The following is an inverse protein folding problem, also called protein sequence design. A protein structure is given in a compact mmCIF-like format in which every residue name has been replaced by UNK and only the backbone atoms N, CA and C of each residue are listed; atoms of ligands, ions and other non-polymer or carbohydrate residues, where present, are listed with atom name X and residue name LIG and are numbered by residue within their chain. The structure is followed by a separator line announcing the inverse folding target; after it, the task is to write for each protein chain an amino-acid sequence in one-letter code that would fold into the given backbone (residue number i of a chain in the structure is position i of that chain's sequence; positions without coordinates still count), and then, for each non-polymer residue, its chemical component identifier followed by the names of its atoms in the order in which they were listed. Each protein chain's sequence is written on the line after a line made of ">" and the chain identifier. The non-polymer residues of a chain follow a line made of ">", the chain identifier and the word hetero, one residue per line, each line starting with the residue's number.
data_IF_380122714406
#
_entry.id   IF_380122714406
#
_cell.length_a   1.000
_cell.length_b   1.000
_cell.length_c   1.000
_cell.angle_alpha   90.00
_cell.angle_beta   90.00
_cell.angle_gamma   90.00
#
_symmetry.space_group_name_H-M   'P 1'
#
loop_
_entity.id
_entity.type
_entity.pdbx_description
1 polymer ?
#
# COMPACT_ATOMS: atom_id res chain seq x y z
N UNK A 1 1.35 -10.24 -11.86
CA UNK A 1 1.35 -11.69 -11.70
C UNK A 1 2.72 -12.13 -11.88
N UNK A 2 3.47 -12.97 -11.35
CA UNK A 2 4.85 -13.36 -10.89
C UNK A 2 4.36 -14.67 -11.77
N UNK A 3 5.86 -15.32 -12.01
CA UNK A 3 5.83 -16.80 -12.87
C UNK A 3 5.10 -18.09 -12.25
N UNK A 4 5.41 -18.05 -11.07
CA UNK A 4 4.40 -18.93 -10.52
C UNK A 4 2.74 -18.67 -10.57
N UNK A 5 2.65 -17.53 -10.95
CA UNK A 5 1.40 -16.75 -10.60
C UNK A 5 0.18 -17.77 -12.19
N UNK A 6 1.35 -16.89 -13.22
CA UNK A 6 0.77 -17.70 -14.60
C UNK A 6 0.67 -18.79 -14.47
N UNK A 7 2.28 -19.85 -14.13
CA UNK A 7 2.11 -21.05 -14.30
C UNK A 7 0.86 -22.31 -13.73
N UNK A 8 0.65 -21.82 -12.27
CA UNK A 8 -0.43 -22.46 -11.80
C UNK A 8 -1.87 -22.49 -12.16
N UNK A 9 -2.07 -21.16 -12.83
CA UNK A 9 -3.73 -20.74 -13.64
C UNK A 9 -3.43 -21.79 -15.01
N UNK A 10 -2.58 -21.29 -16.17
CA UNK A 10 -2.44 -22.40 -17.17
C UNK A 10 -2.23 -23.70 -16.63
N UNK A 11 -1.53 -24.63 -15.72
CA UNK A 11 -1.86 -25.74 -15.38
C UNK A 11 -3.26 -26.26 -14.59
N UNK A 12 -3.65 -25.60 -14.09
CA UNK A 12 -5.12 -25.50 -13.73
C UNK A 12 -6.56 -25.43 -14.81
N UNK A 13 -5.89 -24.57 -15.95
CA UNK A 13 -6.81 -24.95 -16.77
C UNK A 13 -6.80 -25.96 -17.84
N UNK A 14 -6.06 -26.64 -17.89
CA UNK A 14 -5.67 -28.11 -18.69
C UNK A 14 -6.43 -28.98 -17.76
N UNK A 15 -5.92 -29.00 -16.48
CA UNK A 15 -6.69 -29.76 -15.36
C UNK A 15 -8.38 -29.86 -15.86
N UNK A 16 -8.81 -28.59 -16.18
CA UNK A 16 -10.32 -28.34 -16.50
C UNK A 16 -10.60 -28.61 -17.60
N UNK A 17 -9.82 -29.25 -18.76
CA UNK A 17 -9.67 -29.78 -20.23
C UNK A 17 -9.17 -30.88 -20.19
N UNK A 18 -9.25 -31.57 -19.05
CA UNK A 18 -8.81 -33.12 -19.30
C UNK A 18 -9.44 -33.72 -19.88
N UNK A 19 -10.24 -33.92 -20.21
CA UNK A 19 -11.22 -34.67 -21.55
C UNK A 19 -10.66 -34.49 -22.83
N UNK A 20 -9.82 -33.46 -23.43
CA UNK A 20 -8.93 -33.31 -24.60
C UNK A 20 -8.12 -33.74 -24.62
N UNK A 21 -7.04 -33.32 -23.71
CA UNK A 21 -5.57 -34.09 -23.22
C UNK A 21 -5.56 -36.13 -22.92
N UNK A 22 -4.29 -36.09 -23.63
CA UNK A 22 -4.15 -37.40 -23.14
C UNK A 22 -3.67 -37.63 -21.63
N UNK A 23 -3.77 -38.60 -20.47
CA UNK A 23 -3.24 -39.22 -19.46
C UNK A 23 -2.71 -38.70 -19.07
N UNK A 24 -1.38 -39.01 -19.73
CA UNK A 24 0.14 -38.48 -19.80
C UNK A 24 -0.08 -37.31 -19.29
N UNK A 25 -0.17 -36.28 -20.49
CA UNK A 25 -0.61 -34.77 -20.20
C UNK A 25 -1.72 -34.19 -18.68
N UNK A 26 -2.32 -34.80 -18.79
CA UNK A 26 -3.02 -34.83 -17.35
C UNK A 26 -2.23 -34.64 -15.92
N UNK A 27 -1.77 -36.01 -16.18
CA UNK A 27 -1.00 -36.13 -15.05
C UNK A 27 0.41 -35.35 -15.02
N UNK A 28 1.06 -34.74 -16.19
CA UNK A 28 1.78 -33.49 -16.03
C UNK A 28 1.55 -32.53 -15.41
N UNK A 29 0.42 -31.89 -16.02
CA UNK A 29 0.00 -31.10 -15.48
C UNK A 29 -0.41 -30.87 -14.05
N UNK A 30 -0.72 -31.81 -13.60
CA UNK A 30 -1.47 -32.02 -12.28
C UNK A 30 0.08 -32.03 -11.19
N UNK A 31 0.97 -32.80 -11.64
CA UNK A 31 2.25 -32.64 -10.93
C UNK A 31 2.96 -31.65 -11.15
N UNK A 32 2.63 -29.95 -12.08
CA UNK A 32 3.26 -29.35 -12.36
C UNK A 32 2.32 -27.89 -11.62
N UNK A 33 0.97 -28.54 -11.48
CA UNK A 33 0.42 -27.44 -11.03
C UNK A 33 0.59 -27.43 -9.22
N UNK A 34 0.74 -28.81 -8.69
CA UNK A 34 0.62 -28.77 -7.18
C UNK A 34 1.99 -28.22 -6.97
N UNK A 35 3.47 -28.75 -7.80
CA UNK A 35 4.59 -28.37 -7.18
C UNK A 35 4.19 -26.62 -7.70
N UNK A 36 3.87 -25.73 -8.64
CA UNK A 36 3.93 -24.25 -8.33
C UNK A 36 3.13 -24.12 -6.86
N UNK A 37 1.92 -24.72 -7.17
CA UNK A 37 1.11 -24.14 -6.03
C UNK A 37 2.29 -23.93 -4.33
N UNK A 38 2.64 -25.13 -4.35
CA UNK A 38 3.56 -25.27 -3.20
C UNK A 38 4.61 -24.52 -3.60
N UNK A 39 5.72 -24.24 -4.21
CA UNK A 39 7.07 -23.53 -4.96
C UNK A 39 6.17 -21.96 -4.21
N UNK A 40 5.13 -21.11 -4.83
CA UNK A 40 4.60 -20.03 -4.81
C UNK A 40 4.21 -19.61 -3.34
N UNK A 41 3.80 -20.59 -2.23
CA UNK A 41 3.44 -20.47 -0.93
C UNK A 41 4.60 -20.07 -0.11
N UNK A 42 5.98 -21.10 -0.76
CA UNK A 42 7.09 -20.88 -0.20
C UNK A 42 7.78 -19.88 -0.27
N UNK A 43 8.14 -19.09 -1.72
CA UNK A 43 8.76 -18.27 -2.14
C UNK A 43 8.33 -17.18 -2.30
N UNK A 44 6.61 -16.95 -2.58
CA UNK A 44 6.09 -15.52 -2.55
C UNK A 44 5.41 -15.70 -1.40
N UNK A 45 4.93 -15.92 -0.58
CA UNK A 45 3.50 -16.18 0.20
C UNK A 45 2.46 -16.63 -0.15
N UNK A 46 1.59 -16.65 0.97
CA UNK A 46 0.34 -17.35 0.75
C UNK A 46 -0.48 -16.08 0.07
N UNK A 47 -1.19 -16.35 -1.11
CA UNK A 47 -2.09 -15.83 -1.57
C UNK A 47 -3.40 -15.96 -1.01
N UNK A 48 -4.69 -15.97 -0.28
CA UNK A 48 -5.65 -16.42 -0.18
C UNK A 48 -6.69 -16.17 -1.71
N UNK A 49 -6.53 -15.15 -2.74
CA UNK A 49 -7.32 -15.17 -4.09
C UNK A 49 -6.66 -16.20 -5.12
N UNK A 50 -5.83 -17.12 -4.12
CA UNK A 50 -5.66 -18.65 -5.02
C UNK A 50 -6.26 -19.70 -4.53
N UNK A 51 -6.76 -19.43 -3.07
CA UNK A 51 -7.80 -20.56 -2.10
C UNK A 51 -8.43 -21.12 -3.14
N UNK A 52 -9.68 -20.93 -4.03
CA UNK A 52 -10.43 -21.83 -4.90
C UNK A 52 -9.50 -22.53 -5.91
N UNK A 53 -8.23 -21.95 -6.52
CA UNK A 53 -7.53 -22.40 -7.46
C UNK A 53 -6.85 -23.88 -6.71
N UNK A 54 -6.28 -23.91 -5.35
CA UNK A 54 -5.57 -24.48 -5.02
C UNK A 54 -6.55 -26.06 -4.56
N UNK A 55 -7.93 -25.32 -4.29
CA UNK A 55 -9.01 -26.52 -3.77
C UNK A 55 -9.26 -27.33 -5.35
N UNK A 56 -9.26 -26.81 -6.36
CA UNK A 56 -9.90 -27.06 -7.20
C UNK A 56 -8.31 -28.19 -7.98
N UNK A 57 -7.41 -27.77 -7.52
CA UNK A 57 -6.26 -28.56 -8.01
C UNK A 57 -6.14 -29.88 -6.86
N UNK A 58 -6.61 -29.56 -5.53
CA UNK A 58 -6.85 -30.67 -4.81
C UNK A 58 -7.76 -31.85 -5.28
N UNK A 59 -8.76 -31.44 -5.56
CA UNK A 59 -9.98 -32.12 -6.36
C UNK A 59 -10.13 -32.78 -7.34
N UNK A 60 -8.92 -32.60 -8.20
CA UNK A 60 -8.12 -33.00 -9.54
C UNK A 60 -7.17 -33.97 -8.85
N UNK A 61 -6.34 -33.83 -8.31
CA UNK A 61 -5.39 -34.78 -7.42
C UNK A 61 -6.23 -35.78 -6.56
N UNK A 62 -7.55 -35.59 -6.03
CA UNK A 62 -8.42 -36.65 -4.99
C UNK A 62 -9.12 -37.67 -6.47
N UNK A 63 -9.61 -36.61 -7.38
CA UNK A 63 -10.22 -37.34 -8.35
C UNK A 63 -9.52 -38.55 -9.01
N UNK A 64 -7.85 -38.24 -9.37
CA UNK A 64 -7.21 -38.94 -9.95
C UNK A 64 -6.99 -40.34 -8.91
N UNK A 65 -6.43 -40.12 -7.55
CA UNK A 65 -6.13 -41.32 -6.59
C UNK A 65 -7.10 -42.00 -6.57
N UNK A 66 -7.93 -41.13 -6.02
CA UNK A 66 -9.29 -42.51 -5.67
C UNK A 66 -10.26 -42.89 -7.15
N UNK A 67 -9.89 -42.65 -8.46
CA UNK A 67 -10.52 -43.01 -9.46
C UNK A 67 -12.28 -42.34 -9.40
N UNK A 68 -12.54 -41.31 -9.05
CA UNK A 68 -13.83 -40.39 -9.10
C UNK A 68 -14.13 -40.66 -10.14
N UNK A 69 -15.32 -41.07 -10.47
CA UNK A 69 -16.17 -40.20 -12.08
C UNK A 69 -18.14 -40.58 -11.41
N UNK A 70 -18.01 -39.10 -11.82
CA UNK A 70 -19.81 -39.24 -11.84
C UNK A 70 -20.36 -39.74 -13.02
N UNK A 71 -21.57 -41.00 -13.05
CA UNK A 71 -22.40 -41.53 -13.60
C UNK A 71 -23.07 -40.64 -14.20
N UNK A 72 -23.69 -40.13 -13.63
CA UNK A 72 -25.12 -39.24 -14.08
C UNK A 72 -24.56 -38.37 -14.86
N UNK A 73 -25.16 -38.15 -15.97
CA UNK A 73 -24.94 -36.95 -16.92
C UNK A 73 -25.12 -35.67 -16.68
N UNK A 74 -26.21 -35.68 -15.32
CA UNK A 74 -26.42 -34.01 -14.83
C UNK A 74 -25.41 -33.77 -14.11
N UNK A 75 -25.21 -34.82 -13.61
CA UNK A 75 -23.70 -33.95 -12.35
C UNK A 75 -22.92 -34.16 -12.88
N UNK A 76 -22.42 -34.49 -14.37
CA UNK A 76 -21.38 -34.31 -14.92
C UNK A 76 -21.44 -32.88 -15.43
N UNK A 77 -22.66 -32.85 -15.36
CA UNK A 77 -22.30 -31.29 -16.82
C UNK A 77 -22.42 -30.16 -15.30
N UNK A 78 -23.15 -30.16 -14.17
CA UNK A 78 -23.30 -29.61 -13.14
C UNK A 78 -21.77 -29.20 -12.54
N UNK A 79 -21.15 -30.24 -12.39
CA UNK A 79 -19.86 -30.21 -11.92
C UNK A 79 -18.88 -29.49 -12.85
N UNK A 80 -19.20 -29.52 -14.14
CA UNK A 80 -17.96 -29.11 -15.09
C UNK A 80 -18.18 -27.88 -15.08
N UNK A 81 -19.53 -27.33 -15.11
CA UNK A 81 -19.96 -25.53 -14.57
C UNK A 81 -19.68 -25.02 -13.53
N UNK A 82 -19.55 -25.81 -11.92
CA UNK A 82 -19.23 -25.00 -10.97
C UNK A 82 -17.48 -24.85 -11.35
N UNK A 83 -17.03 -25.73 -11.63
CA UNK A 83 -15.63 -25.62 -11.75
C UNK A 83 -15.13 -24.69 -12.40
N UNK A 84 -15.52 -24.65 -14.14
CA UNK A 84 -15.44 -23.29 -14.97
C UNK A 84 -15.57 -22.51 -14.08
N UNK A 85 -16.76 -21.87 -13.38
CA UNK A 85 -17.30 -20.81 -12.88
C UNK A 85 -16.76 -20.59 -12.03
N UNK A 86 -16.11 -21.83 -11.04
CA UNK A 86 -14.83 -20.87 -9.86
C UNK A 86 -13.76 -20.56 -10.49
N UNK A 87 -13.16 -21.66 -11.77
CA UNK A 87 -11.75 -20.61 -11.86
C UNK A 87 -11.84 -18.96 -12.97
N UNK A 88 -13.13 -18.87 -13.29
CA UNK A 88 -13.23 -17.25 -13.92
C UNK A 88 -13.67 -16.62 -13.05
N UNK A 89 -14.50 -16.79 -11.60
CA UNK A 89 -14.49 -15.86 -10.45
C UNK A 89 -13.00 -15.77 -10.00
N UNK A 90 -12.11 -16.75 -9.79
CA UNK A 90 -11.01 -16.68 -8.98
C UNK A 90 -9.83 -16.34 -9.92
N UNK A 91 -9.55 -16.13 -11.07
CA UNK A 91 -8.95 -15.22 -12.07
C UNK A 91 -9.78 -14.25 -11.81
N UNK A 92 -10.58 -13.74 -12.04
CA UNK A 92 -11.37 -12.39 -11.78
C UNK A 92 -10.39 -11.42 -9.99
N UNK A 93 -11.05 -12.14 -9.56
CA UNK A 93 -10.18 -12.31 -8.45
C UNK A 93 -8.58 -11.78 -7.79
N UNK A 94 -7.83 -12.46 -8.79
CA UNK A 94 -6.63 -12.78 -8.67
C UNK A 94 -6.16 -11.14 -9.62
N UNK A 95 -6.82 -11.36 -10.90
CA UNK A 95 -6.62 -9.09 -12.01
C UNK A 95 -7.29 -8.65 -10.91
N UNK A 96 -8.15 -8.17 -10.54
CA UNK A 96 -9.02 -7.07 -9.65
C UNK A 96 -7.74 -6.63 -7.98
N UNK A 97 -7.60 -7.74 -7.89
CA UNK A 97 -6.60 -7.96 -6.29
C UNK A 97 -5.48 -7.90 -6.86
N UNK A 98 -4.30 -7.54 -7.44
CA UNK A 98 -3.12 -7.75 -7.54
C UNK A 98 -2.31 -7.72 -6.41
N UNK A 99 -0.88 -7.89 -5.93
CA UNK A 99 -0.26 -7.22 -5.28
C UNK A 99 0.77 -6.57 -5.79
N UNK A 100 0.77 -5.16 -5.60
CA UNK A 100 1.43 -4.04 -6.19
C UNK A 100 3.13 -4.30 -6.38
N UNK A 101 3.57 -4.53 -7.42
CA UNK A 101 5.33 -4.51 -7.08
C UNK A 101 5.43 -2.47 -7.38
N UNK A 102 6.77 -2.25 -6.81
CA UNK A 102 6.47 -0.43 -6.74
C UNK A 102 8.19 -0.91 -7.14
N UNK A 103 8.61 -0.71 -8.33
CA UNK A 103 10.11 -0.79 -8.78
C UNK A 103 10.12 0.87 -9.76
N UNK A 104 11.30 1.22 -9.63
CA UNK A 104 12.32 1.97 -9.71
C UNK A 104 12.85 2.25 -11.33
N UNK A 105 12.58 2.87 -12.03
CA UNK A 105 12.60 3.15 -13.46
C UNK A 105 14.24 4.05 -13.80
N UNK A 106 14.53 3.56 -14.43
CA UNK A 106 16.17 4.37 -14.93
C UNK A 106 16.75 5.63 -13.60
N UNK A 107 16.70 4.20 -11.90
CA UNK A 107 16.99 5.12 -11.09
C UNK A 107 18.83 5.35 -11.05
N UNK A 108 19.19 6.93 -10.82
CA UNK A 108 20.62 6.99 -10.76
C UNK A 108 21.04 6.60 -9.46
N UNK A 109 20.34 6.89 -8.22
CA UNK A 109 20.35 6.45 -6.96
C UNK A 109 19.72 5.20 -6.68
N UNK A 110 20.12 4.16 -5.47
CA UNK A 110 19.69 3.38 -4.78
C UNK A 110 18.90 4.49 -3.92
N UNK A 111 17.38 4.19 -3.65
CA UNK A 111 16.71 4.57 -2.53
C UNK A 111 16.32 4.49 -1.17
N UNK A 112 17.09 5.05 0.16
CA UNK A 112 16.67 4.27 1.35
C UNK A 112 16.16 4.65 2.09
N UNK A 113 15.15 4.17 2.75
CA UNK A 113 14.11 4.12 3.46
C UNK A 113 14.06 4.74 4.90
N UNK A 114 13.57 5.31 5.70
CA UNK A 114 13.22 4.90 7.29
C UNK A 114 11.88 5.92 7.58
N UNK A 115 10.89 5.23 8.21
CA UNK A 115 9.81 5.79 8.93
C UNK A 115 10.12 6.16 10.33
N UNK A 116 9.81 7.24 10.43
CA UNK A 116 9.78 8.43 11.56
C UNK A 116 8.64 8.88 12.28
N UNK A 117 8.81 8.59 13.86
CA UNK A 117 7.49 9.18 14.32
C UNK A 117 7.63 10.38 15.01
N UNK A 118 6.77 11.40 14.81
CA UNK A 118 7.05 12.64 15.49
C UNK A 118 6.20 12.99 17.09
N UNK A 119 6.63 13.18 17.58
CA UNK A 119 5.81 13.84 18.82
C UNK A 119 6.33 15.08 18.99
N UNK A 120 5.17 16.29 19.17
CA UNK A 120 5.32 17.96 19.64
C UNK A 120 4.99 18.20 20.31
N UNK A 121 5.85 18.06 21.79
CA UNK A 121 5.31 18.04 23.29
C UNK A 121 4.50 19.49 23.10
N UNK A 122 5.33 20.70 22.76
CA UNK A 122 4.81 21.71 22.51
C UNK A 122 3.22 22.56 21.86
N UNK A 123 2.72 21.12 21.28
CA UNK A 123 1.27 21.51 20.19
C UNK A 123 0.63 20.21 20.59
N UNK A 124 -0.66 20.78 21.17
CA UNK A 124 -1.81 19.97 21.72
C UNK A 124 -2.09 19.57 20.33
N UNK A 125 -3.38 18.07 20.02
CA UNK A 125 -4.25 17.94 18.82
C UNK A 125 -5.01 19.27 18.28
N UNK A 126 -4.99 19.36 16.86
CA UNK A 126 -5.88 20.40 16.44
C UNK A 126 -7.24 20.09 17.04
N UNK A 127 -8.43 20.61 17.26
CA UNK A 127 -9.39 20.77 17.07
C UNK A 127 -10.07 19.97 15.99
N UNK A 128 -9.30 20.62 14.88
CA UNK A 128 -10.09 19.61 13.43
C UNK A 128 -9.77 19.13 13.24
N UNK A 129 -8.69 18.36 13.63
CA UNK A 129 -8.28 16.65 13.63
C UNK A 129 -9.24 15.59 14.91
N UNK A 130 -9.45 16.67 15.58
CA UNK A 130 -10.22 15.57 16.95
C UNK A 130 -11.38 15.39 16.55
N UNK A 131 -12.39 16.48 15.54
CA UNK A 131 -13.49 16.40 15.23
C UNK A 131 -14.03 15.62 14.18
N UNK A 132 -12.86 15.01 13.64
CA UNK A 132 -12.81 13.99 12.56
C UNK A 132 -12.17 12.82 12.21
N UNK A 133 -11.77 12.74 13.72
CA UNK A 133 -10.99 11.47 14.10
C UNK A 133 -11.61 11.05 15.47
N UNK A 134 -10.42 10.16 15.96
CA UNK A 134 -11.05 9.31 17.39
C UNK A 134 -9.35 9.55 17.87
N UNK A 135 -9.06 10.99 17.62
CA UNK A 135 -8.11 11.81 18.46
C UNK A 135 -8.84 11.99 19.96
N UNK A 136 -7.83 12.13 20.72
CA UNK A 136 -7.91 12.66 22.09
C UNK A 136 -7.85 13.87 22.48
N UNK A 137 -8.31 15.13 22.69
CA UNK A 137 -7.93 16.77 22.68
C UNK A 137 -6.92 16.77 23.72
N UNK A 138 -6.66 15.92 24.75
CA UNK A 138 -5.72 16.21 25.80
C UNK A 138 -4.18 15.34 25.60
N UNK A 139 -4.26 15.35 24.15
CA UNK A 139 -2.96 14.63 23.95
C UNK A 139 -2.28 15.68 22.83
N UNK A 140 -0.62 15.18 22.84
CA UNK A 140 0.13 16.17 21.63
C UNK A 140 0.15 16.30 20.58
N UNK A 141 0.40 16.71 19.27
CA UNK A 141 0.27 16.95 17.87
C UNK A 141 1.24 15.42 17.67
N UNK A 142 0.82 14.91 17.15
CA UNK A 142 1.69 13.02 16.80
C UNK A 142 1.46 13.45 15.62
N UNK A 143 2.66 12.97 14.44
CA UNK A 143 2.89 12.88 12.73
C UNK A 143 4.15 11.17 12.58
N UNK A 144 3.14 10.50 11.57
CA UNK A 144 3.85 9.49 11.52
C UNK A 144 4.92 9.62 9.99
N UNK A 145 5.99 9.57 9.47
CA UNK A 145 6.33 10.54 8.74
C UNK A 145 7.14 9.25 8.02
N UNK A 146 7.42 9.13 6.79
CA UNK A 146 8.05 8.26 5.83
C UNK A 146 9.48 9.44 4.89
N UNK A 147 10.75 8.46 5.00
CA UNK A 147 11.61 9.61 4.20
C UNK A 147 12.49 8.53 3.42
N UNK A 148 12.36 8.93 2.24
CA UNK A 148 13.15 8.63 0.96
C UNK A 148 14.48 9.18 0.68
N UNK A 149 15.63 8.36 0.97
CA UNK A 149 16.76 9.18 0.36
C UNK A 149 17.27 8.56 -0.41
N UNK A 150 18.60 9.35 -1.66
CA UNK A 150 19.31 8.77 -2.48
C UNK A 150 20.54 8.11 -1.78
N UNK A 151 21.08 6.70 -1.98
CA UNK A 151 22.09 6.16 -1.54
C UNK A 151 22.65 5.71 -2.52
N UNK A 152 24.44 5.59 -2.12
CA UNK A 152 25.51 4.71 -3.33
C UNK A 152 25.32 3.24 -2.95
N UNK A 153 24.85 2.72 -2.15
CA UNK A 153 24.83 1.69 -1.37
C UNK A 153 24.07 0.52 -2.25
N UNK A 154 24.51 -0.62 -2.45
CA UNK A 154 23.76 -1.28 -3.31
C UNK A 154 22.11 -1.90 -2.72
N UNK A 155 21.03 -2.11 -2.91
CA UNK A 155 20.21 -2.78 -2.59
C UNK A 155 19.76 -3.62 -3.01
N UNK A 156 19.35 -4.72 -2.38
CA UNK A 156 18.53 -5.81 -2.74
C UNK A 156 16.84 -5.20 -2.37
N UNK A 157 15.83 -5.97 -3.65
CA UNK A 157 14.82 -5.89 -3.35
C UNK A 157 14.10 -6.09 -2.20
N UNK A 158 13.85 -5.19 -1.05
CA UNK A 158 13.11 -5.28 -0.21
C UNK A 158 11.70 -5.81 -0.09
N UNK A 159 11.40 -6.49 0.70
CA UNK A 159 9.98 -7.25 1.01
C UNK A 159 9.08 -6.26 1.25
N UNK A 160 8.96 -5.06 1.71
CA UNK A 160 8.17 -4.78 3.02
C UNK A 160 7.36 -3.58 2.38
N UNK A 161 6.71 -3.41 1.60
CA UNK A 161 5.43 -2.35 1.42
C UNK A 161 5.39 -1.32 3.00
N UNK A 162 5.53 -1.97 4.15
CA UNK A 162 5.26 -1.53 5.40
C UNK A 162 6.40 -2.51 6.34
N UNK A 163 6.77 -2.08 7.17
CA UNK A 163 7.48 -2.70 8.64
C UNK A 163 6.62 -3.51 8.87
N UNK A 164 7.05 -4.72 9.01
CA UNK A 164 6.62 -6.48 9.44
C UNK A 164 5.27 -6.41 10.55
N UNK A 165 5.48 -5.40 11.64
CA UNK A 165 4.94 -5.17 12.51
C UNK A 165 3.07 -4.57 12.96
N UNK A 166 2.57 -4.55 11.12
CA UNK A 166 1.56 -3.90 11.16
C UNK A 166 0.70 -4.57 9.99
N UNK A 167 -0.41 -5.35 10.38
CA UNK A 167 -1.33 -5.69 9.19
C UNK A 167 -1.99 -5.00 8.52
N UNK A 168 -1.32 -3.99 7.49
CA UNK A 168 -1.84 -3.04 7.35
C UNK A 168 -3.39 -3.04 6.10
N UNK A 169 -3.38 -4.52 5.61
CA UNK A 169 -4.53 -4.69 5.19
C UNK A 169 -5.83 -5.51 5.89
N UNK A 170 -5.54 -5.36 7.24
CA UNK A 170 -6.59 -5.93 8.01
C UNK A 170 -6.68 -4.48 8.37
N UNK A 171 -5.86 -3.40 8.91
CA UNK A 171 -6.42 -1.79 9.58
C UNK A 171 -6.92 -1.41 8.30
N UNK A 172 -6.62 -1.52 7.27
CA UNK A 172 -7.80 -0.95 5.64
C UNK A 172 -9.34 -1.78 5.94
N UNK A 173 -9.42 -2.44 6.50
CA UNK A 173 -10.82 -3.38 6.76
C UNK A 173 -11.18 -2.75 7.56
N UNK A 174 -10.74 -2.41 9.04
CA UNK A 174 -11.54 -2.22 10.52
C UNK A 174 -11.72 -0.62 10.43
N UNK A 175 -10.93 0.42 9.02
CA UNK A 175 -11.49 1.03 8.73
C UNK A 175 -12.35 1.42 7.72
N UNK A 176 -12.63 0.43 6.82
CA UNK A 176 -13.88 0.47 5.78
C UNK A 176 -14.84 -0.13 6.51
N UNK A 177 -14.87 -1.44 7.65
CA UNK A 177 -15.86 -1.72 8.42
C UNK A 177 -16.49 -0.56 9.29
N UNK A 178 -15.68 0.35 10.09
CA UNK A 178 -16.27 1.33 10.68
C UNK A 178 -16.81 2.94 9.84
N UNK A 179 -16.25 3.10 9.23
CA UNK A 179 -16.78 4.31 7.95
C UNK A 179 -18.13 4.16 6.98
N UNK A 180 -17.94 2.79 6.50
CA UNK A 180 -19.28 2.55 5.81
C UNK A 180 -20.11 1.02 6.88
N UNK A 181 -20.07 1.18 7.37
CA UNK A 181 -20.82 0.28 8.79
C UNK A 181 -21.39 -1.31 7.66
N UNK A 182 -19.67 -1.77 7.71
CA UNK A 182 -19.99 -2.98 6.57
C UNK A 182 -19.34 -4.06 7.78
N UNK A 183 -19.46 -5.49 7.16
CA UNK A 183 -18.81 -6.36 8.24
C UNK A 183 -17.72 -7.46 6.69
N UNK A 184 -16.94 -6.25 6.47
CA UNK A 184 -15.93 -7.40 5.57
C UNK A 184 -15.29 -7.99 6.08
N UNK A 185 -14.52 -8.98 5.64
CA UNK A 185 -13.60 -10.23 6.75
C UNK A 185 -12.20 -9.75 6.35
N UNK A 186 -11.51 -9.27 7.51
CA UNK A 186 -10.08 -8.90 7.48
C UNK A 186 -9.44 -9.12 7.01
N UNK A 187 -9.01 -10.53 5.90
CA UNK A 187 -8.16 -10.89 5.16
C UNK A 187 -8.19 -10.34 4.07
N UNK A 188 -9.26 -9.80 3.54
CA UNK A 188 -8.98 -9.05 2.28
C UNK A 188 -8.31 -8.95 1.64
N UNK A 189 -7.65 -8.17 2.56
CA UNK A 189 -6.81 -7.26 1.86
C UNK A 189 -4.83 -7.50 2.31
N UNK A 190 -5.34 -8.89 3.21
CA UNK A 190 -3.57 -9.25 3.23
C UNK A 190 -2.68 -9.69 2.68
N UNK A 191 -3.10 -9.54 1.23
CA UNK A 191 -1.99 -10.08 0.46
C UNK A 191 -1.44 -8.88 0.14
N UNK A 192 -1.53 -7.68 0.53
CA UNK A 192 -1.18 -6.09 0.13
C UNK A 192 -0.20 -6.33 0.51
N UNK A 193 0.04 -6.75 2.35
CA UNK A 193 1.46 -7.16 3.18
C UNK A 193 2.80 -7.83 2.32
N UNK A 194 2.11 -8.88 0.78
CA UNK A 194 3.31 -8.87 -0.06
C UNK A 194 3.70 -8.07 -1.07
N UNK A 195 3.25 -7.00 -0.46
CA UNK A 195 3.89 -5.47 -1.67
C UNK A 195 5.36 -5.94 -1.26
N UNK A 196 5.97 -5.19 -2.63
CA UNK A 196 7.37 -5.19 -2.78
C UNK A 196 7.88 -3.97 -3.13
N UNK A 197 8.50 -3.06 -2.34
CA UNK A 197 9.23 -1.63 -2.68
C UNK A 197 10.61 -1.61 -2.68
N UNK A 198 11.09 -1.37 -3.76
CA UNK A 198 12.49 -1.08 -4.23
C UNK A 198 13.32 0.04 -3.24
N UNK A 199 13.51 0.11 -2.20
CA UNK A 199 14.32 0.99 -1.42
C UNK A 199 14.84 -0.33 -0.02
N UNK A 200 15.87 0.19 0.57
CA UNK A 200 16.86 -0.29 1.65
C UNK A 200 16.55 0.23 2.78
N UNK A 201 16.44 -0.46 3.37
CA UNK A 201 16.45 -0.05 5.10
C UNK A 201 17.58 0.12 5.58
N UNK A 202 17.97 1.49 6.56
CA UNK A 202 19.51 1.74 7.14
C UNK A 202 20.75 1.82 6.10
N UNK A 203 20.26 2.45 5.00
CA UNK A 203 21.25 2.72 3.60
C UNK A 203 22.13 3.87 4.22
N UNK A 204 23.10 4.21 3.79
CA UNK A 204 23.75 5.94 4.18
C UNK A 204 23.21 6.85 3.36
N UNK A 205 23.30 7.84 3.14
CA UNK A 205 22.71 8.83 2.57
C UNK A 205 23.58 9.48 1.81
N UNK A 206 23.81 9.71 0.20
CA UNK A 206 24.89 10.52 -0.80
C UNK A 206 25.19 11.61 0.56
N UNK A 207 26.31 12.08 0.16
CA UNK A 207 26.87 13.32 1.01
C UNK A 207 26.44 14.39 0.35
N UNK A 208 26.54 15.41 0.93
CA UNK A 208 26.39 17.23 0.33
C UNK A 208 24.48 17.20 0.31
N UNK A 209 24.53 18.57 0.74
CA UNK A 209 23.04 19.27 0.25
C UNK A 209 22.03 18.55 -0.36
N UNK A 210 21.15 18.22 -0.50
CA UNK A 210 20.22 17.51 -1.24
C UNK A 210 18.89 18.51 -1.28
N UNK A 211 18.56 18.72 -2.09
CA UNK A 211 17.10 19.30 -2.06
C UNK A 211 15.72 18.33 -1.50
N UNK A 212 14.87 18.84 -1.27
CA UNK A 212 14.11 18.33 -0.63
C UNK A 212 12.35 18.73 -1.12
N UNK A 213 11.85 17.57 -1.34
CA UNK A 213 10.40 17.56 -1.75
C UNK A 213 9.58 17.03 -0.58
N UNK A 214 8.47 17.61 -0.19
CA UNK A 214 7.97 17.39 0.68
C UNK A 214 6.11 17.04 0.11
N UNK A 215 5.55 15.20 0.34
CA UNK A 215 4.34 14.87 0.35
C UNK A 215 3.58 14.78 1.01
N UNK A 216 2.29 15.25 0.87
CA UNK A 216 1.08 15.87 1.73
C UNK A 216 -0.23 14.93 1.14
N UNK A 217 -0.61 14.09 1.50
CA UNK A 217 -1.79 13.48 0.91
C UNK A 217 -3.78 14.25 1.30
N UNK A 218 -4.30 13.86 0.06
CA UNK A 218 -5.55 14.49 0.71
C UNK A 218 -6.45 14.00 1.91
N UNK A 219 -7.71 13.56 1.89
CA UNK A 219 -8.77 13.79 2.98
C UNK A 219 -8.86 12.32 2.74
N UNK A 220 -8.84 11.68 4.26
CA UNK A 220 -8.38 9.90 3.90
C UNK A 220 -8.23 9.35 3.01
N UNK A 221 -6.72 9.68 2.84
CA UNK A 221 -5.30 9.16 2.38
C UNK A 221 -4.25 8.70 3.00
N UNK A 222 -3.14 8.50 2.62
CA UNK A 222 -1.86 7.94 3.43
C UNK A 222 -1.25 8.29 2.31
N UNK A 223 0.22 9.02 3.40
CA UNK A 223 1.81 9.36 2.41
C UNK A 223 2.07 8.05 1.86
N UNK A 224 1.39 6.68 2.38
CA UNK A 224 1.91 5.60 1.05
C UNK A 224 1.14 5.61 -0.40
N UNK A 225 -0.05 6.29 -0.78
CA UNK A 225 -0.67 6.38 -2.03
C UNK A 225 0.58 7.16 -3.25
N UNK A 226 1.37 7.40 -2.74
CA UNK A 226 1.75 8.28 -3.69
C UNK A 226 3.75 7.43 -3.77
N UNK A 227 3.87 6.28 -3.29
CA UNK A 227 5.10 5.70 -2.67
C UNK A 227 5.69 5.75 -4.66
N UNK A 228 5.14 4.95 -4.96
CA UNK A 228 5.55 4.50 -6.87
C UNK A 228 6.22 5.93 -7.18
N UNK A 229 5.80 7.19 -7.13
CA UNK A 229 6.28 8.35 -7.23
C UNK A 229 7.31 9.13 -6.36
N UNK A 230 7.40 8.47 -5.00
CA UNK A 230 7.97 9.46 -4.27
C UNK A 230 9.21 8.46 -4.16
N UNK A 231 9.51 7.29 -4.51
CA UNK A 231 10.77 6.36 -4.45
C UNK A 231 11.22 6.50 -6.06
N UNK A 232 10.54 7.18 -7.08
CA UNK A 232 10.93 7.24 -7.82
C UNK A 232 12.26 8.74 -8.38
N UNK A 233 11.40 10.09 -7.56
CA UNK A 233 12.19 11.22 -7.33
C UNK A 233 13.37 10.88 -6.25
N UNK A 234 13.16 10.27 -4.82
CA UNK A 234 14.18 10.23 -4.19
C UNK A 234 15.70 9.41 -5.32
N UNK A 235 15.25 8.46 -6.60
CA UNK A 235 16.23 8.39 -7.24
C UNK A 235 16.44 8.34 -7.54
N UNK A 236 16.71 10.17 -8.21
CA UNK A 236 17.00 11.00 -8.98
C UNK A 236 17.77 12.17 -7.98
N UNK A 237 17.55 12.00 -6.36
CA UNK A 237 18.75 12.50 -6.04
C UNK A 237 18.44 13.86 -4.79
N UNK A 238 16.90 13.50 -4.49
CA UNK A 238 16.27 14.70 -3.63
C UNK A 238 15.84 13.43 -2.26
N UNK A 239 15.77 14.15 -1.61
CA UNK A 239 15.26 13.82 0.17
C UNK A 239 13.63 13.48 -0.01
N UNK A 240 13.01 12.72 -0.18
CA UNK A 240 11.28 12.96 -0.25
C UNK A 240 10.57 12.29 1.32
N UNK A 241 9.85 13.25 1.60
CA UNK A 241 9.36 13.29 3.06
C UNK A 241 8.12 13.14 2.64
N UNK A 242 7.09 12.07 2.96
CA UNK A 242 5.71 11.82 3.22
C UNK A 242 5.32 11.75 4.65
N UNK A 243 3.72 12.68 4.74
CA UNK A 243 3.37 13.36 5.62
C UNK A 243 2.13 12.22 6.38
N UNK A 244 2.11 11.19 6.77
CA UNK A 244 0.39 11.13 7.35
C UNK A 244 -0.21 12.02 8.82
N UNK A 245 -1.01 13.06 7.94
CA UNK A 245 -1.41 14.03 9.02
C UNK A 245 -2.72 13.44 9.57
N UNK A 246 -2.39 12.99 10.48
CA UNK A 246 -2.75 11.90 12.03
C UNK A 246 -4.22 12.68 12.23
N UNK A 247 -5.07 11.91 11.86
CA UNK A 247 -6.99 12.43 12.36
C UNK A 247 -6.90 12.48 10.64
N UNK A 248 -6.48 13.21 9.71
CA UNK A 248 -7.08 13.19 8.65
C UNK A 248 -6.54 12.10 7.50
N UNK A 249 -5.33 11.23 7.76
CA UNK A 249 -5.07 10.08 7.27
C UNK A 249 -6.25 9.31 7.64
N UNK A 250 -6.56 8.32 6.80
CA UNK A 250 -7.22 7.09 6.68
C UNK A 250 -7.21 6.19 8.15
N UNK A 251 -5.99 6.03 8.07
CA UNK A 251 -5.34 5.92 9.82
C UNK A 251 -4.51 6.20 9.82
N UNK A 252 -3.06 6.10 10.90
CA UNK A 252 -2.10 6.44 11.41
C UNK A 252 -1.99 5.65 12.70
N UNK A 253 -0.71 4.56 12.66
CA UNK A 253 -0.83 4.00 13.38
C UNK A 253 0.60 4.53 14.49
N UNK A 254 0.40 4.84 15.43
CA UNK A 254 0.93 5.36 16.44
C UNK A 254 1.56 4.44 17.21
N UNK A 255 2.83 4.50 18.03
CA UNK A 255 3.10 3.66 19.25
C UNK A 255 2.02 4.00 20.12
N UNK A 256 0.97 4.94 20.45
CA UNK A 256 0.09 5.28 21.52
C UNK A 256 -1.13 4.54 20.67
N UNK A 257 -1.17 3.58 19.57
CA UNK A 257 -2.67 3.42 19.14
C UNK A 257 -2.83 3.82 17.49
N UNK A 258 -3.46 3.41 17.06
CA UNK A 258 -4.28 3.41 15.72
C UNK A 258 -5.22 4.52 15.91
N UNK A 259 -4.81 5.70 15.38
CA UNK A 259 -5.72 6.95 15.08
C UNK A 259 -6.57 6.33 13.42
N UNK A 260 -7.81 6.61 13.63
CA UNK A 260 -8.80 6.82 12.23
C UNK A 260 -9.57 7.92 11.97
N UNK A 261 -9.50 8.48 10.82
CA UNK A 261 -10.26 8.64 10.47
C UNK A 261 -12.05 8.56 10.32
N UNK A 262 -12.64 9.27 11.11
CA UNK A 262 -14.15 8.76 10.86
C UNK A 262 -15.09 8.63 10.19
N UNK A 263 -14.43 9.96 8.62
CA UNK A 263 -15.49 9.99 7.33
C UNK A 263 -16.41 10.75 7.68
N UNK A 264 -16.47 11.57 8.83
CA UNK A 264 -17.88 12.93 9.01
C UNK A 264 -17.83 13.29 8.02
N UNK A 265 -19.02 13.67 7.59
CA UNK A 265 -19.34 14.46 6.71
C UNK A 265 -19.89 15.80 6.93
N UNK A 266 -19.74 16.37 8.23
CA UNK A 266 -20.19 17.37 8.72
C UNK A 266 -18.47 17.78 8.64
N UNK A 267 -17.65 17.38 8.55
CA UNK A 267 -16.12 17.99 8.31
C UNK A 267 -16.10 18.96 7.08
N UNK A 268 -16.98 18.92 6.37
CA UNK A 268 -17.04 19.57 5.21
C UNK A 268 -16.45 21.68 5.05
N UNK A 269 -17.50 21.75 6.40
CA UNK A 269 -17.47 23.35 6.75
C UNK A 269 -16.23 23.85 7.08
N UNK A 270 -15.10 22.49 7.32
CA UNK A 270 -13.73 22.94 8.52
C UNK A 270 -12.57 22.27 7.19
N UNK A 271 -12.85 21.87 6.17
CA UNK A 271 -11.54 21.64 5.19
C UNK A 271 -10.86 22.94 5.61
N UNK A 272 -10.84 24.04 5.71
CA UNK A 272 -10.30 25.17 5.75
C UNK A 272 -9.12 25.19 6.42
N UNK A 273 -9.61 24.85 7.84
CA UNK A 273 -9.35 24.80 9.27
C UNK A 273 -7.91 23.83 8.99
N UNK A 274 -8.59 22.52 8.56
CA UNK A 274 -7.64 21.04 8.28
C UNK A 274 -6.58 21.23 7.53
N UNK A 275 -6.80 22.11 6.24
CA UNK A 275 -5.87 22.41 5.51
C UNK A 275 -4.67 23.57 5.97
N UNK A 276 -4.80 24.71 7.14
CA UNK A 276 -4.02 24.92 7.94
C UNK A 276 -3.33 24.33 8.95
N UNK A 277 -4.24 23.15 9.46
CA UNK A 277 -3.35 22.81 10.53
C UNK A 277 -2.27 21.53 9.38
N UNK A 278 -2.60 20.83 8.04
CA UNK A 278 -1.65 20.59 7.28
C UNK A 278 -0.57 21.18 7.25
N UNK A 279 -0.84 22.33 7.04
CA UNK A 279 0.23 23.23 6.71
C UNK A 279 1.26 23.72 7.75
N UNK A 280 1.34 23.34 8.84
CA UNK A 280 1.82 23.47 10.08
C UNK A 280 2.71 22.36 10.44
N UNK A 281 1.83 20.99 10.09
CA UNK A 281 2.70 19.81 10.37
C UNK A 281 3.50 20.14 9.43
N UNK A 282 3.13 20.15 8.27
CA UNK A 282 4.41 20.65 6.81
C UNK A 282 5.88 21.30 7.95
N UNK A 283 5.52 22.73 8.19
CA UNK A 283 6.58 23.16 9.00
C UNK A 283 6.98 22.32 10.25
N UNK A 284 6.32 21.52 11.16
CA UNK A 284 6.98 20.52 12.30
C UNK A 284 7.83 20.04 11.94
N UNK A 285 7.07 19.35 10.35
CA UNK A 285 8.25 17.92 10.22
C UNK A 285 9.30 18.58 9.68
N UNK A 286 9.30 19.32 8.65
CA UNK A 286 11.10 20.30 8.47
C UNK A 286 11.46 20.46 9.45
N UNK A 287 11.09 21.53 10.65
CA UNK A 287 12.13 21.51 11.79
C UNK A 287 12.53 20.24 12.27
N UNK A 288 11.61 19.17 12.31
CA UNK A 288 12.46 17.89 13.26
C UNK A 288 13.30 17.29 12.25
N UNK A 289 12.76 17.50 10.76
CA UNK A 289 14.30 16.53 10.38
C UNK A 289 15.54 17.35 10.04
N UNK A 290 15.19 18.45 10.58
CA UNK A 290 16.68 19.62 10.50
C UNK A 290 17.24 18.60 11.26
N UNK A 291 17.75 18.26 12.27
CA UNK A 291 18.42 17.81 13.15
C UNK A 291 18.59 15.99 13.22
N UNK A 292 18.24 15.68 11.66
CA UNK A 292 18.21 14.12 11.67
C UNK A 292 19.93 14.17 11.11
N UNK A 293 20.19 12.72 10.26
CA UNK A 293 21.38 12.41 9.77
C UNK A 293 21.69 13.21 8.42
N UNK A 294 20.51 13.82 8.33
CA UNK A 294 20.47 14.10 6.34
C UNK A 294 20.75 15.69 6.41
N UNK A 295 21.64 16.19 5.07
CA UNK A 295 22.29 17.41 5.04
C UNK A 295 20.99 17.67 3.97
N UNK A 296 19.81 18.49 4.18
CA UNK A 296 18.31 18.92 3.64
C UNK A 296 19.15 20.41 3.26
N UNK A 297 19.21 20.57 1.84
CA UNK A 297 19.02 22.49 1.82
C UNK A 297 17.60 22.88 1.76
N UNK A 298 17.49 23.55 2.86
CA UNK A 298 16.07 24.19 3.36
C UNK A 298 16.10 25.32 2.46
N UNK A 299 16.77 25.79 1.13
CA UNK A 299 16.51 27.04 0.35
C UNK A 299 15.98 26.23 -0.76
N UNK A 300 16.00 25.10 -1.21
CA UNK A 300 15.52 24.33 -2.31
C UNK A 300 14.05 23.35 -1.51
N UNK A 301 13.14 23.80 -0.91
CA UNK A 301 11.92 22.90 -0.45
C UNK A 301 10.66 23.04 -1.91
N UNK A 302 10.55 22.21 -2.18
CA UNK A 302 9.35 21.48 -3.31
C UNK A 302 8.18 20.75 -2.81
N UNK A 303 7.12 21.51 -3.11
CA UNK A 303 5.52 20.31 -2.21
C UNK A 303 4.90 20.03 -3.24
N UNK A 304 4.75 18.32 -3.15
CA UNK A 304 3.96 17.41 -4.04
C UNK A 304 2.51 18.22 -3.31
N UNK A 305 1.18 18.35 -3.35
CA UNK A 305 0.23 18.26 -2.13
C UNK A 305 -1.23 17.59 -3.33
N UNK A 306 -2.41 16.62 -2.58
CA UNK A 306 -2.81 15.79 -3.79
C UNK A 306 -4.30 16.71 -2.93
N UNK A 307 -5.18 16.72 -3.42
CA UNK A 307 -6.41 16.97 -2.96
C UNK A 307 -6.48 18.19 -2.25
N UNK A 308 -6.62 17.74 -0.47
CA UNK A 308 -6.78 19.04 0.52
C UNK A 308 -5.26 19.54 1.02
N UNK A 309 -4.48 18.04 0.92
CA UNK A 309 -2.79 18.51 0.34
C UNK A 309 -2.24 19.07 0.05
N UNK A 310 -2.82 19.43 -1.70
CA UNK A 310 -2.89 20.32 -2.94
C UNK A 310 -3.34 21.61 -2.06
N UNK A 311 -4.67 21.55 -1.51
CA UNK A 311 -4.72 23.49 -0.81
C UNK A 311 -3.63 23.50 0.51
N UNK A 312 -3.08 22.78 1.66
CA UNK A 312 -2.58 22.46 2.31
C UNK A 312 -1.06 22.95 1.77
N UNK A 313 -0.01 22.58 0.68
CA UNK A 313 0.80 22.97 0.20
C UNK A 313 0.69 23.88 -0.15
N UNK A 314 -0.23 24.57 -1.33
CA UNK A 314 -0.50 26.60 -1.15
C UNK A 314 -0.57 27.06 -0.17
N UNK A 315 -1.30 26.68 0.94
CA UNK A 315 -1.00 27.85 2.38
C UNK A 315 0.36 27.61 2.51
N UNK A 316 0.78 26.92 2.46
CA UNK A 316 2.07 26.57 3.43
C UNK A 316 3.28 27.59 2.54
N UNK A 317 3.24 27.44 1.01
CA UNK A 317 3.93 28.24 0.03
C UNK A 317 3.51 29.83 0.06
N UNK A 318 2.09 30.22 0.26
CA UNK A 318 2.26 31.52 0.58
C UNK A 318 2.69 32.46 1.67
N UNK A 319 3.15 31.47 2.80
CA UNK A 319 3.78 32.23 3.88
C UNK A 319 5.02 31.83 4.41
N UNK A 320 5.69 30.90 3.46
CA UNK A 320 7.34 30.76 2.99
C UNK A 320 7.35 30.36 1.89
N UNK A 321 9.22 30.22 1.68
CA UNK A 321 9.95 29.91 0.59
C UNK A 321 9.73 28.60 0.10
N UNK A 322 8.63 28.15 -1.54
CA UNK A 322 8.95 26.89 -2.09
C UNK A 322 9.83 27.19 -2.86
N UNK A 323 10.49 26.13 -3.47
CA UNK A 323 11.05 26.05 -5.01
C UNK A 323 10.32 25.60 -6.38
N UNK A 324 9.09 24.57 -5.85
CA UNK A 324 8.27 24.13 -6.68
C UNK A 324 7.48 23.74 -5.68
N UNK A 325 6.18 23.91 -6.53
CA UNK A 325 4.67 23.54 -5.98
C UNK A 325 3.87 22.78 -6.82
N UNK A 326 3.70 21.55 -6.85
CA UNK A 326 3.17 20.89 -7.44
C UNK A 326 1.79 20.82 -7.20
N UNK A 327 0.60 20.52 -7.47
CA UNK A 327 -0.80 20.16 -7.42
C UNK A 327 -1.22 19.42 -7.67
N UNK A 328 -2.04 18.17 -7.46
CA UNK A 328 -2.56 17.01 -8.45
C UNK A 328 -4.01 17.17 -7.49
N UNK A 329 -4.96 17.23 -9.04
CA UNK A 329 -6.22 17.81 -8.11
C UNK A 329 -6.77 18.55 -6.88
N UNK A 330 -6.05 19.23 -7.07
CA UNK A 330 -5.79 20.38 -5.46
C UNK A 330 -7.22 20.67 -4.94
N UNK A 331 -7.76 20.48 -4.03
CA UNK A 331 -8.72 20.82 -3.40
C UNK A 331 -8.51 22.44 -3.06
N UNK A 332 -9.56 23.76 -3.00
CA UNK A 332 -9.30 24.77 -2.64
C UNK A 332 -10.86 25.29 -2.33
N UNK A 333 -10.57 25.75 -0.92
CA UNK A 333 -11.85 26.32 -0.80
C UNK A 333 -12.21 28.44 -1.06
N UNK A 334 -13.09 28.64 -1.43
CA UNK A 334 -13.47 29.37 -1.64
C UNK A 334 -13.56 30.75 -0.76
N UNK A 335 -12.72 31.79 -0.82
CA UNK A 335 -11.96 32.36 0.61
C UNK A 335 -13.12 34.14 0.35
#
# INVERSE_FOLDING_TARGET
>A
MNFFDVAILLFTLELIFNRYVSEKVFLYSLYLAVITAIAQIFTVGYKWQYMPIYFLICLYALKYTFNFSFSNKLLKITSGLIIGFTFIVSFLVIYFLPIPEFTIENKKYSVGYEEIYINIETRPQPSAFVEISNLSENTNRELLVDIYYPSNDKTEPNQLFRNASTNWGETVINYLNRTWNTNLPSYIFNHLNLSYLDVGVGLDPINGELPVVIYTHGWSGEKIFATDQLINIASQGYIVIAIDHTGLAMFTELPSGTIFNTGSTEASTKVFDVMKEMSIDIQNTLNHVENLKYQINFDDVSIIGHSTGGGSAYLYCQSNKCSTLILQDPFFVPI
#
